data_IF_176489213511
#
_entry.id   IF_176489213511
#
_cell.length_a   1.000
_cell.length_b   1.000
_cell.length_c   1.000
_cell.angle_alpha   90.00
_cell.angle_beta   90.00
_cell.angle_gamma   90.00
#
_symmetry.space_group_name_H-M   'P 1'
#
loop_
_entity.id
_entity.type
_entity.pdbx_description
1 polymer ?
#
# COMPACT_ATOMS: atom_id res chain seq x y z
N UNK A 1 -1.89 3.25 -18.07
CA UNK A 1 -0.67 2.51 -16.67
C UNK A 1 -1.23 3.69 -15.90
N UNK A 2 -1.16 4.99 -15.91
CA UNK A 2 -1.52 6.08 -14.55
C UNK A 2 -2.80 5.41 -14.26
N UNK A 3 -3.99 5.26 -14.90
CA UNK A 3 -5.35 5.26 -14.11
C UNK A 3 -5.03 3.88 -13.60
N UNK A 4 -4.01 2.84 -13.90
CA UNK A 4 -4.26 1.65 -13.31
C UNK A 4 -3.39 1.69 -11.98
N UNK A 5 -2.24 2.56 -11.83
CA UNK A 5 -2.13 3.04 -10.94
C UNK A 5 -2.84 3.81 -9.63
N UNK A 6 -3.61 4.74 -10.37
CA UNK A 6 -4.34 5.18 -9.43
C UNK A 6 -5.35 4.17 -9.09
N UNK A 7 -6.28 3.21 -9.62
CA UNK A 7 -7.07 2.00 -9.25
C UNK A 7 -6.58 1.56 -8.04
N UNK A 8 -5.50 0.78 -8.26
CA UNK A 8 -4.69 0.35 -7.09
C UNK A 8 -4.24 1.23 -5.54
N UNK A 9 -3.61 2.37 -6.09
CA UNK A 9 -3.53 3.03 -5.28
C UNK A 9 -5.00 2.96 -4.08
N UNK A 10 -6.16 3.67 -4.37
CA UNK A 10 -7.42 3.37 -4.03
C UNK A 10 -7.79 2.25 -3.64
N UNK A 11 -8.00 0.84 -4.60
CA UNK A 11 -8.08 -0.13 -3.57
C UNK A 11 -7.54 -0.64 -2.68
N UNK A 12 -5.75 -0.35 -2.65
CA UNK A 12 -4.98 -0.53 -1.21
C UNK A 12 -5.59 0.41 0.16
N UNK A 13 -5.88 1.61 -0.27
CA UNK A 13 -6.38 2.57 0.53
C UNK A 13 -7.86 2.18 1.32
N UNK A 14 -8.69 1.74 0.81
CA UNK A 14 -9.90 1.20 0.90
C UNK A 14 -10.10 0.02 2.04
N UNK A 15 -8.86 -1.12 1.34
CA UNK A 15 -8.20 -2.08 2.06
C UNK A 15 -7.83 -2.27 3.60
N UNK A 16 -6.81 -1.30 3.36
CA UNK A 16 -5.84 -0.48 4.61
C UNK A 16 -6.93 0.09 5.65
N UNK A 17 -8.22 0.85 5.50
CA UNK A 17 -9.09 1.35 6.24
C UNK A 17 -9.71 0.56 6.99
N UNK A 18 -10.10 -0.71 5.87
CA UNK A 18 -11.44 -1.81 6.32
C UNK A 18 -10.45 -2.52 6.91
N UNK A 19 -9.11 -2.48 7.37
CA UNK A 19 -8.54 -4.04 7.36
C UNK A 19 -8.68 -3.96 9.36
N UNK A 20 -9.45 -4.87 10.21
CA UNK A 20 -9.80 -5.18 10.92
C UNK A 20 -8.52 -5.99 12.07
N UNK A 21 -7.59 -6.35 12.04
CA UNK A 21 -6.58 -6.94 12.36
C UNK A 21 -5.26 -6.72 11.63
N UNK A 22 -4.17 -7.18 12.94
CA UNK A 22 -2.62 -6.86 12.64
C UNK A 22 -2.73 -7.90 10.86
N UNK A 23 -3.37 -9.04 10.96
CA UNK A 23 -3.01 -10.22 9.67
C UNK A 23 -3.16 -9.85 8.56
N UNK A 24 -4.46 -9.33 9.01
CA UNK A 24 -5.10 -8.35 7.35
C UNK A 24 -4.10 -7.47 6.78
N UNK A 25 -3.81 -6.55 7.80
CA UNK A 25 -2.93 -5.46 7.58
C UNK A 25 -1.62 -6.32 6.82
N UNK A 26 -0.65 -7.60 7.70
CA UNK A 26 0.31 -7.67 7.25
C UNK A 26 -0.24 -8.54 5.44
N UNK A 27 -0.96 -9.17 5.62
CA UNK A 27 -1.58 -9.58 4.27
C UNK A 27 -1.55 -8.42 3.13
N UNK A 28 -2.41 -7.31 2.87
CA UNK A 28 -2.61 -6.08 2.60
C UNK A 28 -1.24 -5.86 2.03
N UNK A 29 0.01 -5.54 3.22
CA UNK A 29 1.26 -4.97 2.55
C UNK A 29 2.25 -6.04 1.64
N UNK A 30 1.56 -7.37 2.33
CA UNK A 30 2.39 -7.93 1.27
C UNK A 30 1.92 -8.36 -0.84
N UNK A 31 0.82 -8.14 -0.41
CA UNK A 31 -0.12 -7.80 -1.54
C UNK A 31 -0.17 -6.74 -2.43
N UNK A 32 0.19 -5.33 -1.76
CA UNK A 32 0.36 -4.07 -2.46
C UNK A 32 2.16 -3.99 -2.43
N UNK A 33 2.85 -3.89 -1.42
CA UNK A 33 3.83 -3.43 -1.27
C UNK A 33 4.92 -4.50 -1.67
N UNK A 34 4.63 -5.72 -1.38
CA UNK A 34 5.55 -6.76 -1.21
C UNK A 34 6.30 -7.03 -2.29
N UNK A 35 7.17 -7.77 -2.81
CA UNK A 35 8.53 -7.98 -3.73
C UNK A 35 7.67 -8.71 -5.01
N UNK A 36 6.96 -8.95 -5.02
CA UNK A 36 5.54 -9.03 -6.24
C UNK A 36 3.99 -8.41 -5.95
N UNK A 37 3.83 -7.56 -4.73
CA UNK A 37 3.26 -6.91 -5.05
C UNK A 37 2.72 -5.67 -6.28
N UNK A 38 1.44 -5.59 -6.49
CA UNK A 38 1.01 -4.73 -7.05
C UNK A 38 1.50 -3.46 -7.73
N UNK A 39 1.81 -2.69 -6.62
CA UNK A 39 2.86 -1.78 -7.04
C UNK A 39 4.01 -1.88 -7.46
N UNK A 40 4.82 -2.79 -7.26
CA UNK A 40 5.85 -3.39 -7.80
C UNK A 40 6.28 -3.86 -8.81
N UNK A 41 5.08 -4.69 -9.17
CA UNK A 41 4.73 -5.50 -10.49
C UNK A 41 4.14 -3.88 -11.42
N UNK A 42 3.76 -3.19 -11.48
CA UNK A 42 3.41 -1.68 -11.99
C UNK A 42 5.03 -1.41 -12.09
N UNK A 43 5.72 -0.92 -11.01
CA UNK A 43 7.67 -0.54 -11.52
C UNK A 43 8.20 -1.63 -12.57
N UNK A 44 8.11 -2.91 -12.47
CA UNK A 44 8.61 -4.36 -13.52
C UNK A 44 7.89 -3.67 -14.68
N UNK A 45 6.42 -3.24 -14.99
CA UNK A 45 5.93 -3.31 -15.77
C UNK A 45 6.49 -1.74 -17.33
N UNK A 46 7.20 -0.76 -16.51
CA UNK A 46 7.69 0.24 -16.70
C UNK A 46 8.89 0.14 -17.89
N UNK A 47 9.31 -1.11 -17.72
CA UNK A 47 10.52 -1.14 -18.88
C UNK A 47 9.58 -1.04 -20.65
N UNK A 48 8.98 -1.11 -20.16
CA UNK A 48 7.78 -0.56 -21.96
C UNK A 48 7.71 0.67 -22.31
N UNK A 49 7.92 1.69 -21.22
CA UNK A 49 7.69 3.25 -21.32
C UNK A 49 9.25 3.94 -21.94
N UNK A 50 8.47 5.29 -22.93
CA UNK A 50 9.45 6.04 -23.60
C UNK A 50 10.57 6.39 -22.19
N UNK A 51 11.41 7.07 -22.74
CA UNK A 51 12.54 7.90 -21.42
C UNK A 51 12.43 8.56 -20.85
N UNK A 52 11.48 9.99 -21.47
CA UNK A 52 10.54 10.78 -21.01
C UNK A 52 9.18 10.13 -19.93
N UNK A 53 8.98 9.40 -20.25
CA UNK A 53 7.31 8.73 -19.26
C UNK A 53 7.58 8.04 -17.93
N UNK A 54 9.46 7.38 -18.16
CA UNK A 54 9.85 6.48 -17.18
C UNK A 54 9.84 7.31 -15.91
N UNK A 55 10.67 8.54 -15.73
CA UNK A 55 11.37 9.16 -14.67
C UNK A 55 9.62 10.04 -14.34
N UNK A 56 8.66 10.30 -14.69
CA UNK A 56 7.09 10.50 -14.55
C UNK A 56 6.47 9.25 -13.52
N UNK A 57 6.60 8.46 -14.16
CA UNK A 57 5.61 6.92 -13.91
C UNK A 57 6.17 6.58 -12.97
N UNK A 58 7.54 6.50 -12.57
CA UNK A 58 8.75 6.65 -11.69
C UNK A 58 8.14 6.73 -10.21
N UNK A 59 8.15 8.41 -10.22
CA UNK A 59 7.64 8.94 -9.29
C UNK A 59 6.44 8.90 -8.76
N UNK A 60 5.21 9.23 -9.75
CA UNK A 60 3.98 8.75 -8.90
C UNK A 60 3.96 7.09 -8.50
N UNK A 61 4.59 6.06 -8.72
CA UNK A 61 4.61 4.87 -8.24
C UNK A 61 5.62 4.91 -6.79
N UNK A 62 6.39 5.57 -7.04
CA UNK A 62 7.19 5.76 -5.73
C UNK A 62 6.13 6.52 -4.33
N UNK A 63 5.40 7.61 -5.06
CA UNK A 63 4.63 8.74 -4.34
C UNK A 63 3.52 7.77 -3.71
N UNK A 64 2.88 7.20 -4.35
CA UNK A 64 1.61 5.76 -4.16
C UNK A 64 2.17 4.75 -3.37
N UNK A 65 3.38 4.26 -3.34
CA UNK A 65 3.82 3.20 -2.36
C UNK A 65 4.45 3.78 -1.04
N UNK A 66 4.82 5.29 -0.75
CA UNK A 66 5.11 5.57 0.45
C UNK A 66 3.70 6.61 1.26
N UNK A 67 3.07 6.59 0.52
CA UNK A 67 1.67 7.10 0.66
C UNK A 67 0.84 5.56 1.36
N UNK A 68 0.65 4.78 0.89
CA UNK A 68 0.28 3.19 1.32
C UNK A 68 0.77 2.63 2.58
N UNK A 69 2.02 2.60 2.65
CA UNK A 69 3.01 2.43 3.63
C UNK A 69 2.82 3.12 4.77
N UNK A 70 2.77 4.48 4.63
CA UNK A 70 2.17 5.30 5.74
C UNK A 70 0.75 5.02 6.40
N UNK A 71 -0.15 4.53 5.53
CA UNK A 71 -1.57 3.96 5.86
C UNK A 71 -1.35 2.76 6.37
N UNK A 72 -0.46 2.14 5.80
CA UNK A 72 -0.70 0.45 6.63
C UNK A 72 0.24 0.46 7.57
N UNK A 73 1.02 1.45 7.71
CA UNK A 73 2.01 1.61 9.46
C UNK A 73 1.00 2.73 10.66
N UNK A 74 0.31 3.58 10.03
CA UNK A 74 -0.48 3.96 10.83
C UNK A 74 -1.43 3.27 11.41
N UNK A 75 -2.65 2.77 10.16
CA UNK A 75 -3.36 1.44 11.16
C UNK A 75 -3.48 0.51 11.74
N UNK A 76 -1.87 0.15 11.70
CA UNK A 76 -1.33 -0.88 12.35
C UNK A 76 -1.06 -0.52 13.67
N UNK A 77 -0.52 0.61 14.11
CA UNK A 77 -0.62 1.43 15.21
C UNK A 77 -1.58 1.70 16.07
N UNK A 78 -2.83 2.09 15.06
CA UNK A 78 -3.81 2.02 15.75
C UNK A 78 -4.45 0.33 16.28
N UNK A 79 -4.71 -0.40 15.53
CA UNK A 79 -5.05 -1.74 15.49
C UNK A 79 -4.17 -2.19 16.74
N UNK A 80 -3.00 -2.35 16.77
CA UNK A 80 -2.51 -2.45 17.89
C UNK A 80 -1.94 -1.64 19.39
N UNK A 81 -2.51 -0.52 18.89
CA UNK A 81 -3.32 0.30 20.10
C UNK A 81 -4.59 -0.25 20.95
N UNK A 82 -5.84 -0.11 19.91
CA UNK A 82 -7.02 -0.88 20.37
C UNK A 82 -6.99 -2.06 21.38
N UNK A 83 -5.90 -2.93 20.34
CA UNK A 83 -5.88 -4.20 21.14
C UNK A 83 -5.15 -4.37 22.62
N UNK A 84 -4.23 -3.46 22.54
CA UNK A 84 -3.35 -2.95 24.56
C UNK A 84 -4.62 -2.73 25.08
N UNK A 85 -5.64 -1.52 24.75
CA UNK A 85 -6.75 -0.91 25.30
C UNK A 85 -7.24 -1.98 25.58
N UNK A 86 -7.86 -2.81 25.02
CA UNK A 86 -8.63 -3.83 25.35
C UNK A 86 -8.29 -4.57 26.40
N UNK A 87 -6.89 -5.53 26.53
CA UNK A 87 -6.65 -6.26 27.31
C UNK A 87 -6.07 -5.81 28.68
N UNK A 88 -6.24 -3.93 28.88
CA UNK A 88 -6.06 -3.41 30.51
C UNK A 88 -7.31 -2.74 30.85
N UNK A 89 -8.37 -3.35 30.22
CA UNK A 89 -9.60 -2.98 30.66
C UNK A 89 -10.46 -4.55 31.07
N UNK A 90 -9.56 -5.49 30.80
CA UNK A 90 -10.26 -7.04 31.31
C UNK A 90 -9.23 -7.45 32.81
#
# INVERSE_FOLDING_TARGET
>A
MKEKLEAIKAAAVNAVKNAADEKQIEELRVAYLGKKGELTAILKQMGGLSPEERPKMGQLVNEAKSYVEGLVSKKREEIKQKATELKLKA
#
